data_IF_401939770201
#
_entry.id   IF_401939770201
#
_cell.length_a   1.000
_cell.length_b   1.000
_cell.length_c   1.000
_cell.angle_alpha   90.00
_cell.angle_beta   90.00
_cell.angle_gamma   90.00
#
_symmetry.space_group_name_H-M   'P 1'
#
loop_
_entity.id
_entity.type
_entity.pdbx_description
1 polymer ?
#
# COMPACT_ATOMS: atom_id res chain seq x y z
N UNK A 1 7.13 3.79 29.11
CA UNK A 1 8.78 3.00 29.05
C UNK A 1 9.55 4.02 27.91
N UNK A 2 10.66 4.23 28.34
CA UNK A 2 11.17 4.95 26.90
C UNK A 2 12.24 4.17 26.71
N UNK A 3 12.46 4.52 25.33
CA UNK A 3 13.32 4.12 24.53
C UNK A 3 14.49 4.45 24.15
N UNK A 4 15.90 4.01 24.11
CA UNK A 4 17.19 4.64 24.11
C UNK A 4 16.66 4.97 22.26
N UNK A 5 17.91 5.71 22.11
CA UNK A 5 17.88 6.01 20.32
C UNK A 5 18.41 5.30 19.61
N UNK A 6 19.20 4.13 20.33
CA UNK A 6 19.42 3.00 19.61
C UNK A 6 18.14 2.25 19.21
N UNK A 7 17.53 1.66 20.46
CA UNK A 7 16.19 1.24 20.11
C UNK A 7 15.37 1.81 18.47
N UNK A 8 15.32 3.34 18.86
CA UNK A 8 14.01 3.96 18.17
C UNK A 8 14.97 3.80 16.59
N UNK A 9 16.09 4.05 16.87
CA UNK A 9 16.54 3.86 15.27
C UNK A 9 16.32 2.56 14.60
N UNK A 10 16.76 1.68 15.52
CA UNK A 10 16.03 0.10 14.93
C UNK A 10 14.77 -0.04 14.47
N UNK A 11 13.52 0.50 15.21
CA UNK A 11 12.48 0.67 14.69
C UNK A 11 12.13 1.38 13.94
N UNK A 12 13.12 2.33 13.64
CA UNK A 12 12.49 2.94 12.08
C UNK A 12 13.03 2.68 11.08
N UNK A 13 13.69 1.93 11.52
CA UNK A 13 14.84 0.73 10.18
C UNK A 13 13.65 -0.26 9.91
N UNK A 14 13.07 -0.95 10.94
CA UNK A 14 12.02 -1.70 10.43
C UNK A 14 11.09 -1.67 10.00
N UNK A 15 10.49 -0.73 10.59
CA UNK A 15 8.92 0.14 10.44
C UNK A 15 8.75 0.37 8.53
N UNK A 16 10.10 0.70 8.08
CA UNK A 16 10.29 1.05 6.69
C UNK A 16 10.14 -0.19 5.76
N UNK A 17 11.23 -1.61 6.60
CA UNK A 17 10.54 -2.66 5.98
C UNK A 17 9.00 -3.04 6.07
N UNK A 18 8.70 -2.72 7.17
CA UNK A 18 7.09 -3.89 7.16
C UNK A 18 6.39 -2.53 6.22
N UNK A 19 6.50 -1.33 5.99
CA UNK A 19 5.92 -0.52 5.22
C UNK A 19 5.77 -0.79 3.56
N UNK A 20 6.97 -1.19 3.04
CA UNK A 20 7.67 -1.19 1.51
C UNK A 20 6.81 -2.79 1.66
N UNK A 21 6.69 -3.78 2.67
CA UNK A 21 6.39 -5.28 1.93
C UNK A 21 4.45 -5.23 2.11
N UNK A 22 3.92 -3.94 3.20
CA UNK A 22 3.02 -3.97 3.09
C UNK A 22 1.80 -3.14 2.01
N UNK A 23 2.65 -2.02 1.13
CA UNK A 23 1.72 -0.81 1.17
C UNK A 23 1.23 -1.23 -0.27
N UNK A 24 1.63 -2.42 -1.06
CA UNK A 24 1.17 -2.94 -2.28
C UNK A 24 -0.10 -4.03 -1.89
N UNK A 25 0.21 -4.49 -1.04
CA UNK A 25 -1.09 -4.95 -0.49
C UNK A 25 -2.58 -3.65 -0.39
N UNK A 26 -2.43 -3.44 0.46
CA UNK A 26 -2.79 -1.99 0.94
C UNK A 26 -3.46 -0.77 -0.19
N UNK A 27 -2.60 -0.71 -1.56
CA UNK A 27 -3.18 -0.13 -2.32
C UNK A 27 -3.70 -1.35 -3.12
N UNK A 28 -3.48 -1.80 -3.86
CA UNK A 28 -4.16 -2.86 -4.27
C UNK A 28 -5.78 -3.02 -3.93
N UNK A 29 -5.83 -3.79 -2.70
CA UNK A 29 -7.15 -3.51 -1.65
C UNK A 29 -7.88 -2.16 -1.84
N UNK A 30 -7.02 -1.46 -1.83
CA UNK A 30 -8.38 -0.11 -1.86
C UNK A 30 -8.86 0.80 -3.01
N UNK A 31 -7.98 0.07 -4.36
CA UNK A 31 -8.14 0.46 -6.05
C UNK A 31 -9.41 -0.02 -6.07
N UNK A 32 -8.80 -1.87 -5.66
CA UNK A 32 -10.20 -2.86 -5.88
C UNK A 32 -11.89 -2.28 -5.62
N UNK A 33 -11.90 -1.65 -4.87
CA UNK A 33 -13.21 -1.00 -4.30
C UNK A 33 -13.40 0.23 -5.19
N UNK A 34 -12.55 0.98 -5.68
CA UNK A 34 -12.99 2.67 -6.55
C UNK A 34 -11.87 2.43 -6.99
N UNK A 35 -11.71 3.19 -8.60
CA UNK A 35 -10.65 3.69 -9.17
C UNK A 35 -10.42 4.88 -8.85
N UNK A 36 -9.17 5.50 -8.62
CA UNK A 36 -8.55 6.50 -8.01
C UNK A 36 -7.32 6.87 -8.88
N UNK A 37 -7.46 8.93 -8.42
CA UNK A 37 -6.25 9.21 -9.30
C UNK A 37 -4.96 9.41 -8.17
N UNK A 38 -3.81 9.16 -8.25
CA UNK A 38 -2.91 9.78 -7.92
C UNK A 38 -3.05 10.16 -6.52
N UNK A 39 -3.21 10.99 -6.30
CA UNK A 39 -3.66 11.91 -5.03
C UNK A 39 -4.48 11.67 -4.13
N UNK A 40 -5.84 11.15 -5.00
CA UNK A 40 -6.51 10.02 -3.93
C UNK A 40 -6.05 9.15 -3.48
N UNK A 41 -5.62 8.16 -3.85
CA UNK A 41 -4.95 7.15 -3.32
C UNK A 41 -3.69 7.38 -2.38
N UNK A 42 -3.20 8.22 -2.30
CA UNK A 42 -2.18 8.77 -1.31
C UNK A 42 -3.78 8.81 0.19
N UNK A 43 -4.64 9.91 -0.40
CA UNK A 43 -5.55 10.48 0.65
C UNK A 43 -6.29 9.27 0.91
N UNK A 44 -6.55 8.07 0.59
CA UNK A 44 -7.34 6.76 1.25
C UNK A 44 -6.39 6.24 1.70
N UNK A 45 -4.99 5.88 1.32
CA UNK A 45 -4.30 5.04 2.28
C UNK A 45 -4.01 6.22 3.67
N UNK A 46 -3.95 7.64 3.88
CA UNK A 46 -3.79 7.94 4.75
C UNK A 46 -4.60 7.65 5.91
N UNK A 47 -6.44 8.04 5.46
CA UNK A 47 -6.92 7.66 5.98
C UNK A 47 -7.30 6.69 6.16
N UNK A 48 -7.38 5.44 5.83
CA UNK A 48 -7.63 4.27 6.28
C UNK A 48 -6.66 3.54 6.69
N UNK A 49 -4.61 3.66 6.29
CA UNK A 49 -3.90 3.05 7.06
C UNK A 49 -2.70 3.91 7.46
N UNK A 50 -3.17 4.89 8.36
CA UNK A 50 -2.18 6.08 8.60
C UNK A 50 -0.87 5.56 9.18
N UNK A 51 -0.57 4.40 9.85
CA UNK A 51 1.12 3.30 9.49
C UNK A 51 1.64 3.54 8.23
N UNK A 52 0.65 3.32 7.21
CA UNK A 52 0.94 2.90 6.07
C UNK A 52 1.71 4.30 5.25
N UNK A 53 0.80 5.60 5.77
CA UNK A 53 0.52 6.56 5.20
C UNK A 53 2.05 7.30 4.49
N UNK A 54 2.44 7.47 3.15
CA UNK A 54 3.50 7.23 2.59
C UNK A 54 3.06 8.93 1.73
N UNK A 55 4.32 9.55 1.81
CA UNK A 55 4.90 10.79 0.59
C UNK A 55 3.69 10.74 -0.77
N UNK A 56 3.93 11.99 -1.53
CA UNK A 56 3.22 11.38 -2.99
C UNK A 56 4.70 11.17 -3.73
N UNK A 57 5.77 11.42 -3.15
CA UNK A 57 6.92 10.71 -4.08
C UNK A 57 7.24 9.39 -3.75
N UNK A 58 6.67 8.70 -3.33
CA UNK A 58 6.38 7.40 -2.66
C UNK A 58 5.61 6.62 -3.53
N UNK A 59 4.29 7.36 -3.18
CA UNK A 59 3.08 6.61 -3.92
C UNK A 59 2.91 6.62 -5.14
N UNK A 60 2.94 7.45 -6.10
CA UNK A 60 3.13 7.73 -7.35
C UNK A 60 4.21 6.71 -8.30
N UNK A 61 5.30 6.34 -7.90
CA UNK A 61 6.19 5.69 -8.38
C UNK A 61 5.84 4.16 -8.31
N UNK A 62 5.22 3.80 -7.03
CA UNK A 62 4.40 2.51 -6.80
C UNK A 62 3.36 2.23 -7.59
N UNK A 63 2.55 3.24 -7.80
CA UNK A 63 1.59 3.38 -9.11
C UNK A 63 1.63 3.21 -10.58
N UNK A 64 2.74 3.72 -10.68
CA UNK A 64 3.71 3.52 -12.23
C UNK A 64 4.32 1.67 -11.96
N UNK A 65 4.30 1.25 -10.90
CA UNK A 65 5.15 -0.24 -11.39
C UNK A 65 4.28 -0.93 -11.53
N UNK A 66 2.95 -0.87 -10.71
CA UNK A 66 2.09 -1.53 -10.96
C UNK A 66 1.50 -1.29 -12.03
N UNK A 67 1.34 -0.46 -12.29
CA UNK A 67 0.76 -0.32 -13.92
C UNK A 67 1.62 -0.66 -15.02
N UNK A 68 2.72 -0.98 -14.76
CA UNK A 68 4.09 -1.46 -16.01
C UNK A 68 4.02 -3.43 -15.74
N UNK A 69 3.26 -3.68 -14.12
CA UNK A 69 3.61 -5.07 -14.05
C UNK A 69 1.81 -5.43 -14.62
N UNK A 70 1.26 -4.75 -14.95
CA UNK A 70 -0.10 -4.79 -15.20
C UNK A 70 -0.76 -5.36 -13.95
N UNK A 71 -0.56 -5.01 -12.89
CA UNK A 71 -2.13 -5.11 -11.94
C UNK A 71 -2.40 -4.02 -11.98
N UNK A 72 -2.49 -3.00 -12.42
CA UNK A 72 -3.27 -1.53 -12.62
C UNK A 72 -3.25 -1.61 -14.22
N UNK A 73 -4.25 -0.42 -14.19
CA UNK A 73 -4.24 -0.60 -15.69
C UNK A 73 -5.14 1.19 -15.09
N UNK A 74 -4.49 2.43 -16.53
CA UNK A 74 -4.94 3.41 -16.07
C UNK A 74 -5.46 4.30 -17.25
N UNK A 75 -6.45 5.37 -17.28
CA UNK A 75 -6.76 6.21 -17.94
C UNK A 75 -7.06 7.48 -17.52
N UNK A 76 -6.43 8.51 -18.53
CA UNK A 76 -6.52 9.96 -18.39
C UNK A 76 -8.12 10.91 -18.60
N UNK A 77 -8.65 11.47 -17.72
CA UNK A 77 -9.58 12.29 -17.56
C UNK A 77 -9.25 13.32 -17.61
N UNK A 78 -9.77 13.76 -18.87
CA UNK A 78 -9.47 15.57 -19.36
C UNK A 78 -10.74 16.36 -19.45
N UNK A 79 -11.75 15.84 -18.59
CA UNK A 79 -13.23 16.59 -18.19
C UNK A 79 -12.96 18.22 -17.77
N UNK A 80 -11.81 18.50 -17.25
CA UNK A 80 -10.78 19.65 -16.64
C UNK A 80 -9.87 19.56 -17.75
N UNK A 81 -9.58 20.09 -18.56
CA UNK A 81 -8.49 20.50 -19.75
C UNK A 81 -7.22 20.91 -19.20
N UNK A 82 -7.44 21.85 -18.02
CA UNK A 82 -6.18 22.51 -17.04
C UNK A 82 -5.99 21.85 -16.24
N UNK A 83 -6.70 20.28 -15.92
CA UNK A 83 -5.78 19.52 -14.81
C UNK A 83 -6.20 18.06 -15.39
N UNK A 84 -5.56 17.55 -15.94
CA UNK A 84 -6.11 16.33 -16.63
C UNK A 84 -5.47 15.65 -15.44
N UNK A 85 -6.03 14.28 -15.35
CA UNK A 85 -5.98 13.19 -13.77
C UNK A 85 -6.04 11.60 -14.52
N UNK A 86 -4.86 10.98 -13.87
CA UNK A 86 -4.65 10.08 -14.57
C UNK A 86 -5.48 8.52 -13.54
N UNK A 87 -6.32 8.24 -13.81
CA UNK A 87 -6.83 6.83 -13.06
C UNK A 87 -6.91 5.83 -12.46
N UNK A 88 -6.53 4.86 -11.38
CA UNK A 88 -6.11 3.25 -11.68
C UNK A 88 -7.51 3.15 -11.66
N UNK A 89 -7.03 1.78 -12.00
CA UNK A 89 -8.37 0.22 -11.54
C UNK A 89 -7.15 -0.74 -12.08
N UNK A 90 -7.71 -1.75 -10.97
CA UNK A 90 -7.14 -2.64 -10.44
C UNK A 90 -7.68 -3.80 -12.00
N UNK A 91 -6.59 -4.41 -12.49
CA UNK A 91 -6.91 -5.47 -13.55
C UNK A 91 -7.30 -6.63 -12.60
N UNK A 92 -7.91 -7.46 -13.75
CA UNK A 92 -8.23 -9.03 -13.46
C UNK A 92 -6.96 -9.47 -12.89
N UNK A 93 -5.70 -9.65 -13.23
CA UNK A 93 -4.76 -9.61 -13.12
C UNK A 93 -4.53 -9.37 -11.65
N UNK A 94 -4.50 -7.82 -11.27
CA UNK A 94 -4.35 -7.53 -10.18
C UNK A 94 -5.50 -7.77 -8.81
N UNK A 95 -6.58 -8.58 -9.37
CA UNK A 95 -7.63 -8.92 -8.47
C UNK A 95 -6.92 -10.23 -8.24
N UNK A 96 -6.60 -10.90 -9.15
CA UNK A 96 -5.75 -12.35 -8.52
C UNK A 96 -4.48 -12.50 -7.99
N UNK A 97 -3.75 -11.42 -7.76
CA UNK A 97 -2.43 -10.99 -7.19
C UNK A 97 -2.84 -10.39 -5.24
N UNK A 98 -4.34 -9.76 -5.82
CA UNK A 98 -4.66 -9.01 -4.13
C UNK A 98 -5.19 -10.45 -3.77
N UNK A 99 -5.66 -11.55 -4.42
CA UNK A 99 -6.22 -12.70 -3.34
C UNK A 99 -5.24 -13.35 -3.23
N UNK A 100 -4.10 -13.46 -3.32
CA UNK A 100 -3.28 -14.42 -3.06
C UNK A 100 -2.13 -13.89 -1.93
N UNK A 101 -2.14 -12.33 -2.09
CA UNK A 101 -1.72 -11.64 -1.20
C UNK A 101 -2.20 -11.52 -0.13
N UNK A 102 -3.51 -11.38 0.00
CA UNK A 102 -4.63 -11.72 1.09
C UNK A 102 -4.21 -13.04 1.95
N UNK A 103 -4.20 -14.01 1.09
CA UNK A 103 -4.26 -15.28 2.17
C UNK A 103 -2.58 -15.19 2.73
N UNK A 104 -1.34 -14.72 1.72
CA UNK A 104 -0.24 -15.05 2.39
C UNK A 104 -0.34 -14.17 3.75
N UNK A 105 -0.86 -12.54 3.83
CA UNK A 105 -0.97 -11.96 5.03
C UNK A 105 -2.32 -12.44 6.18
N UNK A 106 -2.81 -13.51 5.84
CA UNK A 106 -3.95 -13.99 7.11
C UNK A 106 -2.94 -15.12 7.72
N UNK A 107 -2.02 -15.72 6.87
CA UNK A 107 -1.60 -16.81 6.89
C UNK A 107 0.09 -16.38 8.14
N UNK A 108 0.22 -15.03 7.55
CA UNK A 108 1.91 -14.63 8.57
C UNK A 108 1.21 -13.88 9.52
N UNK A 109 -0.24 -13.40 9.71
CA UNK A 109 -0.95 -12.78 10.60
C UNK A 109 -0.73 -13.72 11.80
N UNK A 110 -1.33 -14.61 11.60
CA UNK A 110 -1.59 -15.38 12.37
C UNK A 110 -0.42 -16.48 13.34
N UNK A 111 0.51 -16.52 12.18
CA UNK A 111 1.82 -17.21 12.77
C UNK A 111 2.89 -16.18 13.55
N UNK A 112 2.36 -14.67 13.10
CA UNK A 112 3.55 -13.91 13.68
C UNK A 112 2.45 -13.35 15.28
N UNK A 113 1.07 -13.40 15.51
CA UNK A 113 0.68 -13.64 16.03
C UNK A 113 0.64 -14.48 17.64
N UNK A 114 0.85 -15.63 16.96
CA UNK A 114 1.37 -16.78 17.96
C UNK A 114 2.57 -16.32 18.00
N UNK A 115 3.54 -16.36 17.52
CA UNK A 115 4.89 -16.26 17.95
C UNK A 115 5.49 -15.02 19.21
N UNK A 116 4.55 -13.94 19.00
CA UNK A 116 4.93 -12.65 19.60
C UNK A 116 4.32 -13.09 21.03
N UNK A 117 2.91 -13.83 21.00
CA UNK A 117 2.43 -13.35 22.16
C UNK A 117 3.33 -14.90 23.31
N UNK A 118 3.97 -15.83 22.37
CA UNK A 118 4.54 -17.00 23.07
C UNK A 118 6.42 -15.75 23.86
N UNK A 119 6.73 -14.84 23.29
CA UNK A 119 8.05 -14.05 24.03
C UNK A 119 7.46 -13.31 25.04
N UNK A 120 5.84 -12.86 25.66
CA UNK A 120 5.93 -12.64 26.60
C UNK A 120 5.31 -13.10 27.90
#
# INVERSE_FOLDING_TARGET
>A
MSITKKTQDELDRWSKEVKRGAVTLAILALLSKRKAYGYEAVKLLDEKMSFLALEQGTVYPLLRRLEKRELLTAEWDYDDPTKPRKYYTVTDEGLKALGAMTQTWKVLSLEMSEVVMEVE
#
